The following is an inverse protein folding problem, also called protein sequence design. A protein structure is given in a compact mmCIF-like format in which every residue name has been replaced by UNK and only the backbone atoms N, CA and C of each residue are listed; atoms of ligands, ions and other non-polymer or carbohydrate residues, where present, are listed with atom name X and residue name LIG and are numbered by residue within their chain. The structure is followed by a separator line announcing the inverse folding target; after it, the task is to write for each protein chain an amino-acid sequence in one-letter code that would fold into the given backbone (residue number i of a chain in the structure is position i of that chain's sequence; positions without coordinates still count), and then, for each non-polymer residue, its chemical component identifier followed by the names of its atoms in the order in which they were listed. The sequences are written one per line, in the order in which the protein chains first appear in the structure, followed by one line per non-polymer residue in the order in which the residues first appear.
data_IF_761752941721
#
_entry.id   IF_761752941721
#
_cell.length_a   1.000
_cell.length_b   1.000
_cell.length_c   1.000
_cell.angle_alpha   90.00
_cell.angle_beta   90.00
_cell.angle_gamma   90.00
#
_symmetry.space_group_name_H-M   'P 1'
#
loop_
_entity.id
_entity.type
_entity.pdbx_description
1 polymer ?
#
# COMPACT_ATOMS: atom_id res chain seq x y z
N UNK A 1 -32.14 3.97 -3.80
CA UNK A 1 -33.59 3.93 -3.29
C UNK A 1 -33.74 3.48 -2.59
N UNK A 2 -34.39 3.73 -1.84
CA UNK A 2 -35.42 2.90 -0.57
C UNK A 2 -36.40 1.87 -1.32
N UNK A 3 -36.79 0.90 -0.75
CA UNK A 3 -38.04 -0.29 -0.52
C UNK A 3 -39.05 0.48 -1.55
N UNK A 4 -39.34 1.36 -1.16
CA UNK A 4 -40.50 2.61 -1.74
C UNK A 4 -40.04 2.83 -2.80
N UNK A 5 -38.91 2.92 -3.60
CA UNK A 5 -38.40 3.56 -4.98
C UNK A 5 -37.89 5.15 -4.49
N UNK A 6 -37.91 5.55 -3.41
CA UNK A 6 -37.69 7.04 -3.38
C UNK A 6 -35.97 6.82 -3.15
N UNK A 7 -35.51 7.60 -4.00
CA UNK A 7 -34.15 8.63 -3.50
C UNK A 7 -33.58 8.38 -2.20
N UNK A 8 -33.05 8.15 -1.55
CA UNK A 8 -32.37 8.40 -0.06
C UNK A 8 -31.38 9.46 -0.56
N UNK A 9 -30.98 9.57 -1.45
CA UNK A 9 -29.65 10.57 -1.83
C UNK A 9 -30.07 10.95 -3.12
N UNK A 10 -30.76 12.07 -3.26
CA UNK A 10 -30.80 12.90 -4.30
C UNK A 10 -29.12 12.80 -5.47
N UNK A 11 -29.09 12.86 -6.32
CA UNK A 11 -28.50 12.76 -7.71
C UNK A 11 -28.07 14.41 -7.69
N UNK A 12 -26.47 14.64 -7.05
CA UNK A 12 -26.39 15.82 -6.74
C UNK A 12 -24.81 15.86 -7.00
N UNK A 13 -24.16 14.49 -7.48
CA UNK A 13 -22.92 14.13 -7.51
C UNK A 13 -22.66 13.37 -8.73
N UNK A 14 -21.13 14.09 -9.15
CA UNK A 14 -20.95 13.58 -10.73
C UNK A 14 -20.62 11.84 -11.07
N UNK A 15 -20.29 11.28 -9.62
CA UNK A 15 -20.19 9.88 -9.68
C UNK A 15 -20.26 9.53 -8.14
N UNK A 16 -20.46 8.40 -7.72
CA UNK A 16 -20.70 7.85 -6.03
C UNK A 16 -20.30 6.26 -6.61
N UNK A 17 -19.78 5.75 -5.56
CA UNK A 17 -19.29 4.45 -5.20
C UNK A 17 -20.35 3.86 -4.25
N UNK A 18 -19.77 2.27 -4.34
CA UNK A 18 -20.44 1.90 -3.33
C UNK A 18 -20.02 2.12 -1.78
N UNK A 19 -20.91 2.14 -0.90
CA UNK A 19 -20.50 1.86 1.03
C UNK A 19 -18.99 1.07 0.88
N UNK A 20 -18.81 1.77 1.96
CA UNK A 20 -17.57 0.43 2.12
C UNK A 20 -17.42 1.26 4.07
N UNK A 21 -17.67 0.71 4.75
CA UNK A 21 -17.27 0.91 6.12
C UNK A 21 -17.96 2.19 6.22
N UNK A 22 -19.40 2.06 5.82
CA UNK A 22 -20.49 3.33 6.10
C UNK A 22 -19.87 4.55 5.60
N UNK A 23 -19.23 4.88 4.76
CA UNK A 23 -19.07 6.20 3.95
C UNK A 23 -19.08 5.70 2.80
N UNK A 24 -19.33 5.95 1.35
CA UNK A 24 -19.42 5.93 0.40
C UNK A 24 -18.37 7.24 -0.07
N UNK A 25 -17.45 7.24 -1.44
CA UNK A 25 -16.77 8.41 -2.20
C UNK A 25 -18.02 8.40 -3.16
N UNK A 26 -17.81 10.06 -3.15
CA UNK A 26 -18.27 10.82 -4.02
C UNK A 26 -17.70 11.83 -4.74
N UNK A 27 -17.79 12.06 -6.18
CA UNK A 27 -17.09 13.29 -6.98
C UNK A 27 -18.03 13.89 -7.25
N UNK A 28 -17.84 15.72 -7.08
CA UNK A 28 -18.65 16.77 -7.40
C UNK A 28 -17.66 17.88 -7.50
N UNK A 29 -17.50 18.43 -9.00
CA UNK A 29 -16.93 19.06 -9.61
C UNK A 29 -15.68 18.65 -9.63
N UNK A 30 -15.05 17.66 -10.25
CA UNK A 30 -13.58 16.95 -10.65
C UNK A 30 -12.91 16.65 -8.77
N UNK A 31 -13.52 16.75 -7.75
CA UNK A 31 -12.94 16.75 -6.51
C UNK A 31 -13.97 15.82 -5.66
N UNK A 32 -12.92 14.92 -4.91
CA UNK A 32 -13.32 13.44 -4.48
C UNK A 32 -13.59 14.22 -2.47
N UNK A 33 -14.96 13.29 -2.82
CA UNK A 33 -15.02 13.68 -1.07
C UNK A 33 -15.96 12.01 -0.32
N UNK A 34 -16.51 12.77 0.90
CA UNK A 34 -17.02 11.05 1.81
C UNK A 34 -18.67 11.91 2.24
N UNK A 35 -19.83 10.97 2.09
CA UNK A 35 -20.76 11.02 2.29
C UNK A 35 -21.17 10.01 3.25
N UNK A 36 -21.82 9.85 3.86
CA UNK A 36 -22.59 8.80 5.35
C UNK A 36 -23.92 8.87 4.35
N UNK A 37 -24.55 6.77 4.80
CA UNK A 37 -26.05 6.98 4.40
C UNK A 37 -26.56 7.74 4.22
N UNK A 38 -27.01 8.68 4.83
CA UNK A 38 -27.99 9.91 4.65
C UNK A 38 -27.72 10.81 3.72
N UNK A 39 -26.49 10.48 2.53
CA UNK A 39 -25.64 11.79 1.67
C UNK A 39 -25.14 12.57 2.42
N UNK A 40 -25.02 12.58 3.49
CA UNK A 40 -24.13 14.08 4.57
C UNK A 40 -22.93 13.87 3.99
N UNK A 41 -22.48 15.20 3.84
CA UNK A 41 -20.67 14.94 3.51
C UNK A 41 -19.93 15.15 4.94
N UNK A 42 -19.54 13.89 5.63
CA UNK A 42 -18.73 13.56 6.43
C UNK A 42 -16.85 14.46 5.82
N UNK A 43 -17.23 14.00 4.23
CA UNK A 43 -15.42 14.88 4.33
C UNK A 43 -16.07 15.66 2.71
N UNK A 44 -16.01 16.91 2.73
CA UNK A 44 -16.60 17.85 1.87
C UNK A 44 -15.50 17.63 0.40
N UNK A 45 -15.83 17.90 -1.07
CA UNK A 45 -15.34 16.64 -2.20
C UNK A 45 -14.08 17.97 -1.85
N UNK A 46 -12.84 17.83 -2.24
CA UNK A 46 -11.50 18.83 -1.78
C UNK A 46 -10.24 17.72 -2.62
N UNK A 47 -10.34 16.62 -2.80
CA UNK A 47 -9.30 16.02 -3.23
C UNK A 47 -9.33 15.64 -4.58
N UNK A 48 -7.66 15.41 -5.09
CA UNK A 48 -7.43 15.21 -6.39
C UNK A 48 -8.11 13.53 -6.89
N UNK A 49 -8.10 12.60 -5.93
CA UNK A 49 -8.37 11.57 -5.84
C UNK A 49 -8.27 11.15 -4.61
N UNK A 50 -9.29 9.84 -4.25
CA UNK A 50 -9.36 9.33 -2.85
C UNK A 50 -9.44 7.68 -3.57
N UNK A 51 -8.89 7.26 -2.33
CA UNK A 51 -9.51 5.33 -1.83
C UNK A 51 -10.24 5.47 -1.28
N UNK A 52 -10.41 4.34 -0.87
CA UNK A 52 -11.82 3.51 0.69
C UNK A 52 -10.91 3.75 2.06
N UNK A 53 -10.95 3.66 3.18
CA UNK A 53 -11.08 3.29 4.18
C UNK A 53 -10.41 2.31 4.26
N UNK A 54 -9.28 1.99 4.98
CA UNK A 54 -8.71 0.44 5.19
C UNK A 54 -7.81 0.80 6.74
N UNK A 55 -7.99 0.04 7.66
CA UNK A 55 -6.91 0.35 8.49
C UNK A 55 -7.69 1.57 9.20
N UNK A 56 -8.64 2.34 9.32
CA UNK A 56 -9.12 3.38 10.12
C UNK A 56 -8.44 4.73 8.78
N UNK A 57 -7.39 4.46 7.93
CA UNK A 57 -6.84 5.40 7.12
C UNK A 57 -7.38 5.89 5.62
N UNK A 58 -7.42 6.65 4.79
CA UNK A 58 -8.31 6.96 3.52
C UNK A 58 -6.72 7.44 2.54
N UNK A 59 -6.12 6.80 1.44
CA UNK A 59 -5.23 7.26 0.66
C UNK A 59 -6.43 8.82 -0.11
N UNK A 60 -5.60 10.02 0.07
CA UNK A 60 -5.89 11.27 -0.91
C UNK A 60 -4.45 11.76 -1.92
N UNK A 61 -5.01 12.16 -3.21
CA UNK A 61 -4.45 12.76 -3.48
C UNK A 61 -4.16 14.27 -3.88
N UNK A 62 -3.87 15.34 -3.23
CA UNK A 62 -4.03 16.55 -3.18
C UNK A 62 -2.67 17.00 -4.01
N UNK A 63 -2.78 18.06 -4.88
CA UNK A 63 -2.02 18.62 -5.97
C UNK A 63 -0.99 17.79 -6.42
N UNK A 64 -1.25 16.46 -6.86
CA UNK A 64 -0.24 15.59 -7.38
C UNK A 64 0.82 15.03 -6.47
N UNK A 65 -0.04 14.91 -5.22
CA UNK A 65 0.87 14.64 -4.15
C UNK A 65 -0.02 13.73 -3.09
N UNK A 66 0.45 12.33 -2.42
CA UNK A 66 0.12 11.41 -1.75
C UNK A 66 0.06 11.41 -0.65
N UNK A 67 -0.95 11.48 0.11
CA UNK A 67 -1.07 10.87 1.52
C UNK A 67 -2.40 10.35 2.60
N UNK A 68 -2.09 10.19 3.80
CA UNK A 68 -3.60 9.69 4.30
C UNK A 68 -4.31 11.11 5.13
N UNK A 69 -5.42 10.69 5.21
CA UNK A 69 -6.48 11.12 6.21
C UNK A 69 -7.29 9.97 7.16
N UNK A 70 -7.63 10.64 8.27
CA UNK A 70 -8.42 10.00 9.12
C UNK A 70 -10.34 9.88 8.62
N UNK A 71 -10.71 9.47 9.57
CA UNK A 71 -12.57 9.43 8.92
C UNK A 71 -13.27 10.90 9.31
N UNK A 72 -12.42 11.78 10.05
CA UNK A 72 -13.06 13.43 9.90
C UNK A 72 -12.24 14.11 8.99
N UNK A 73 -11.50 13.42 7.97
CA UNK A 73 -10.99 13.78 6.63
C UNK A 73 -9.46 14.90 7.28
N UNK A 74 -9.13 14.66 8.54
CA UNK A 74 -8.08 15.53 9.05
C UNK A 74 -6.72 14.28 8.39
N UNK A 75 -5.75 15.35 8.03
CA UNK A 75 -4.36 14.72 7.76
C UNK A 75 -3.57 13.72 8.73
N UNK A 76 -3.65 12.75 8.38
CA UNK A 76 -2.76 12.07 9.42
C UNK A 76 -1.26 12.03 8.92
N UNK A 77 -0.96 12.00 7.47
CA UNK A 77 0.46 12.13 6.58
C UNK A 77 -0.14 13.04 5.66
N UNK A 78 0.65 14.15 5.87
CA UNK A 78 0.12 15.29 4.74
C UNK A 78 0.45 14.97 3.47
N UNK A 79 0.04 15.54 2.45
CA UNK A 79 0.51 15.15 0.94
C UNK A 79 1.31 15.55 0.44
N UNK A 80 2.58 14.56 0.53
CA UNK A 80 3.99 14.53 0.28
C UNK A 80 4.89 13.77 -0.87
N UNK A 81 4.49 12.48 -0.64
CA UNK A 81 4.47 11.54 -1.89
C UNK A 81 4.32 11.61 -3.09
N UNK A 82 4.86 11.01 -4.39
CA UNK A 82 4.51 10.78 -5.37
C UNK A 82 3.59 9.10 -5.49
N UNK A 83 3.99 8.46 -4.89
CA UNK A 83 2.85 7.18 -4.39
C UNK A 83 2.85 6.54 -3.41
N UNK A 84 1.49 6.33 -2.84
CA UNK A 84 1.57 5.51 -1.72
C UNK A 84 0.49 4.37 -1.95
N UNK A 85 0.76 3.49 -1.12
CA UNK A 85 -0.21 1.98 -1.27
C UNK A 85 -0.60 1.72 0.51
N UNK A 86 -1.60 1.15 0.06
CA UNK A 86 -2.62 0.40 1.61
C UNK A 86 -1.18 0.07 2.21
N UNK A 87 -1.74 0.01 3.92
CA UNK A 87 -1.25 -0.03 4.95
C UNK A 87 -1.37 -1.96 4.91
N UNK A 88 -0.06 -2.48 4.78
CA UNK A 88 0.07 -4.26 4.91
C UNK A 88 0.83 -4.13 6.61
N UNK A 89 0.48 -4.83 7.68
CA UNK A 89 1.19 -5.44 8.50
C UNK A 89 1.56 -3.62 9.46
N UNK A 90 0.86 -3.11 9.19
CA UNK A 90 0.78 -1.66 9.71
C UNK A 90 1.49 -0.81 9.47
N UNK A 91 2.00 -1.19 8.04
CA UNK A 91 3.64 -0.17 7.38
C UNK A 91 2.53 0.16 5.96
N UNK A 92 2.75 1.60 5.48
CA UNK A 92 2.74 0.91 3.88
C UNK A 92 3.81 1.55 3.50
N UNK A 93 3.82 0.96 1.83
CA UNK A 93 4.63 1.57 1.12
C UNK A 93 4.73 2.43 0.24
N UNK A 94 5.48 3.70 -0.06
CA UNK A 94 5.62 5.42 -0.51
C UNK A 94 6.69 5.18 -1.63
N UNK A 95 6.60 5.73 -2.34
CA UNK A 95 7.13 6.59 -3.50
C UNK A 95 7.51 8.25 -3.22
N UNK A 96 8.61 8.30 -3.34
CA UNK A 96 9.23 9.61 -3.24
C UNK A 96 10.59 9.83 -3.47
N UNK A 97 10.57 10.76 -5.13
CA UNK A 97 11.43 11.08 -6.25
C UNK A 97 12.02 9.76 -6.91
N UNK A 98 10.84 8.98 -6.93
CA UNK A 98 11.13 7.78 -8.13
C UNK A 98 11.84 6.57 -7.11
N UNK A 99 11.94 6.66 -5.78
CA UNK A 99 12.42 5.22 -4.68
C UNK A 99 11.56 4.97 -4.03
N UNK A 100 11.40 4.09 -3.88
CA UNK A 100 10.56 3.26 -2.79
C UNK A 100 10.79 3.14 -1.12
N UNK A 101 10.21 3.40 -0.50
CA UNK A 101 10.71 3.46 1.19
C UNK A 101 8.91 2.87 1.52
N UNK A 102 9.72 2.94 3.32
CA UNK A 102 8.20 2.26 3.95
C UNK A 102 8.39 3.23 5.27
N UNK A 103 6.99 3.70 5.27
CA UNK A 103 5.87 4.21 6.57
C UNK A 103 4.94 3.29 7.69
N UNK A 104 5.49 4.19 8.82
CA UNK A 104 4.10 3.73 9.69
C UNK A 104 2.93 4.12 9.59
N UNK A 105 1.88 3.89 10.25
CA UNK A 105 0.38 4.61 10.72
C UNK A 105 0.84 6.29 11.18
N UNK A 106 1.59 6.99 11.92
CA UNK A 106 1.91 8.04 12.19
C UNK A 106 2.60 8.72 11.25
N UNK A 107 2.88 8.20 10.18
CA UNK A 107 4.07 9.00 9.19
C UNK A 107 5.46 8.80 9.17
N UNK A 108 5.48 8.22 9.87
CA UNK A 108 7.61 8.12 10.58
C UNK A 108 7.85 6.78 9.53
N UNK A 109 8.96 7.24 9.28
CA UNK A 109 9.79 6.74 8.22
C UNK A 109 10.28 5.68 8.84
N UNK A 110 9.74 4.22 8.48
CA UNK A 110 10.46 3.09 8.98
C UNK A 110 11.61 2.56 7.78
N UNK A 111 11.96 2.75 6.37
CA UNK A 111 13.08 2.76 5.57
C UNK A 111 12.70 3.98 4.78
N UNK A 112 14.02 4.83 4.63
CA UNK A 112 13.97 5.84 3.84
C UNK A 112 14.04 5.61 2.20
N UNK A 113 13.17 6.59 1.60
CA UNK A 113 13.30 5.85 0.00
C UNK A 113 14.48 5.92 -0.30
N UNK A 114 14.94 4.91 -1.14
CA UNK A 114 16.28 4.40 -1.66
C UNK A 114 15.89 2.89 -2.61
N UNK A 115 14.96 2.40 -2.50
CA UNK A 115 15.06 1.45 -2.89
C UNK A 115 14.33 1.69 -4.85
N UNK A 116 14.69 0.67 -5.13
CA UNK A 116 14.70 0.98 -6.24
C UNK A 116 12.88 0.12 -7.08
N UNK A 117 12.53 -0.53 -5.92
CA UNK A 117 11.19 -1.03 -5.93
C UNK A 117 10.93 -1.55 -4.41
N UNK A 118 9.68 -1.73 -3.94
CA UNK A 118 9.76 -2.72 -2.78
C UNK A 118 8.21 -3.56 -3.04
N UNK A 119 7.94 -4.60 -2.12
CA UNK A 119 6.90 -5.03 -1.92
C UNK A 119 6.31 -5.19 -0.82
N UNK A 120 5.01 -5.82 -0.48
CA UNK A 120 4.22 -5.39 0.48
C UNK A 120 5.34 -5.83 1.64
N UNK A 121 4.55 -5.68 3.35
CA UNK A 121 5.37 -7.01 4.16
C UNK A 121 4.44 -8.22 4.09
N UNK A 122 4.82 -9.34 4.17
CA UNK A 122 4.39 -10.56 4.59
C UNK A 122 5.36 -11.19 5.60
N UNK A 123 4.24 -11.98 6.63
CA UNK A 123 4.89 -12.12 7.26
C UNK A 123 6.77 -11.66 7.78
N UNK A 124 6.44 -10.54 8.13
CA UNK A 124 7.03 -9.64 9.02
C UNK A 124 8.30 -9.43 8.09
N UNK A 125 8.18 -9.33 7.21
CA UNK A 125 9.37 -9.16 6.03
C UNK A 125 8.91 -8.28 4.96
N UNK A 126 9.58 -7.70 4.43
CA UNK A 126 9.40 -7.14 2.42
C UNK A 126 10.09 -7.32 2.03
N UNK A 127 9.98 -7.99 0.42
CA UNK A 127 11.32 -7.82 0.08
C UNK A 127 11.77 -6.14 -0.89
N UNK A 128 12.48 -6.24 -1.14
CA UNK A 128 13.48 -4.82 -1.80
C UNK A 128 14.30 -5.32 -2.37
N UNK A 129 14.27 -4.26 -3.39
CA UNK A 129 15.36 -3.88 -4.89
C UNK A 129 16.15 -3.10 -4.29
N UNK A 130 17.62 -3.32 -4.81
CA UNK A 130 18.40 -2.26 -4.54
C UNK A 130 19.53 -2.27 -5.29
N UNK A 131 20.17 -1.43 -6.64
CA UNK A 131 21.10 -1.21 -7.45
C UNK A 131 20.76 -3.16 -8.28
N UNK A 132 19.06 -3.06 -8.80
CA UNK A 132 19.04 -4.15 -9.13
C UNK A 132 19.06 -5.12 -8.60
N UNK A 133 19.38 -5.96 -7.30
CA UNK A 133 19.26 -7.26 -6.22
C UNK A 133 18.44 -7.12 -5.47
N UNK A 134 17.66 -7.82 -5.34
CA UNK A 134 16.54 -8.16 -4.52
C UNK A 134 17.20 -8.73 -3.51
N UNK A 135 16.60 -8.29 -1.66
CA UNK A 135 17.17 -8.38 -0.53
C UNK A 135 15.18 -8.23 0.35
N UNK A 136 15.92 -8.74 1.46
CA UNK A 136 14.32 -8.03 2.37
C UNK A 136 14.69 -7.80 3.83
N UNK A 137 13.91 -7.14 3.91
CA UNK A 137 13.87 -5.63 4.92
C UNK A 137 12.67 -6.55 6.12
N UNK A 138 13.02 -6.47 7.65
CA UNK A 138 12.62 -6.38 8.61
C UNK A 138 11.39 -5.08 9.03
N UNK A 139 10.66 -5.15 9.74
CA UNK A 139 9.96 -3.91 10.78
C UNK A 139 10.30 -3.33 11.10
N UNK A 140 11.36 -2.83 11.18
CA UNK A 140 12.35 -1.77 11.37
C UNK A 140 12.93 -1.06 10.21
N UNK A 141 13.37 -1.74 9.53
CA UNK A 141 13.55 -1.28 7.82
C UNK A 141 14.76 -1.64 7.58
N UNK A 142 15.74 -2.58 8.61
CA UNK A 142 16.85 -3.05 8.22
C UNK A 142 17.22 -4.19 7.79
N UNK A 143 18.27 -4.53 6.99
CA UNK A 143 18.30 -5.77 5.98
C UNK A 143 18.39 -6.72 6.75
N UNK A 144 17.19 -8.32 6.95
CA UNK A 144 17.96 -9.25 7.11
C UNK A 144 18.22 -10.55 6.38
N UNK A 145 18.14 -9.94 4.86
CA UNK A 145 18.90 -10.46 4.06
C UNK A 145 18.84 -9.48 2.88
N UNK A 146 20.56 -9.20 3.20
CA UNK A 146 21.11 -7.99 2.09
C UNK A 146 21.12 -8.46 0.50
N UNK A 147 20.59 -7.46 -0.37
CA UNK A 147 20.53 -7.55 -1.29
C UNK A 147 21.28 -8.50 -2.32
N UNK A 148 21.07 -9.43 -2.91
CA UNK A 148 21.94 -10.64 -3.48
C UNK A 148 21.56 -11.25 -4.53
N UNK A 149 19.96 -11.55 -4.75
CA UNK A 149 19.18 -12.03 -5.82
C UNK A 149 18.83 -11.19 -6.46
N UNK A 150 18.45 -12.20 -7.99
CA UNK A 150 17.84 -12.08 -9.00
C UNK A 150 16.57 -11.95 -9.41
N UNK A 151 15.60 -12.38 -8.18
CA UNK A 151 14.46 -12.24 -8.56
C UNK A 151 14.22 -12.95 -6.57
N UNK A 152 12.45 -13.03 -6.56
CA UNK A 152 12.36 -13.09 -4.89
C UNK A 152 10.52 -13.47 -5.32
N UNK A 153 9.94 -13.88 -4.55
CA UNK A 153 8.65 -14.86 -4.32
C UNK A 153 8.34 -13.81 -3.42
N UNK A 154 6.95 -13.91 -2.87
CA UNK A 154 6.55 -13.60 -1.40
C UNK A 154 6.90 -14.75 -0.82
N UNK A 155 6.95 -14.85 0.67
CA UNK A 155 7.26 -15.70 2.01
C UNK A 155 5.65 -16.38 1.85
N UNK A 156 5.66 -17.50 2.00
CA UNK A 156 4.91 -18.65 2.11
C UNK A 156 5.02 -19.59 3.29
N UNK A 157 4.72 -19.72 4.46
CA UNK A 157 5.14 -20.46 5.71
C UNK A 157 5.91 -20.54 6.17
N UNK A 158 6.65 -19.57 6.13
CA UNK A 158 8.39 -19.44 6.67
C UNK A 158 9.34 -19.50 5.54
N UNK A 159 8.58 -19.95 4.43
CA UNK A 159 9.55 -20.16 2.57
C UNK A 159 9.81 -19.00 1.61
N UNK A 160 10.50 -18.99 0.92
CA UNK A 160 10.30 -17.68 0.11
C UNK A 160 11.42 -18.51 -1.03
N UNK A 161 10.59 -18.25 -2.93
CA UNK A 161 11.03 -18.74 -3.61
C UNK A 161 12.08 -17.20 -4.20
N UNK A 162 13.94 -17.70 -4.00
CA UNK A 162 14.47 -17.00 -4.79
C UNK A 162 15.36 -17.67 -5.95
N UNK A 163 15.37 -16.21 -6.85
CA UNK A 163 15.82 -16.46 -8.34
C UNK A 163 17.97 -16.05 -8.33
N UNK A 164 18.86 -16.74 -8.19
CA UNK A 164 20.38 -16.16 -8.67
C UNK A 164 20.85 -17.10 -10.04
N UNK A 165 21.57 -16.39 -10.56
CA UNK A 165 22.23 -16.77 -12.07
C UNK A 165 21.12 -17.61 -12.40
N UNK A 166 20.10 -17.26 -12.89
CA UNK A 166 18.90 -17.76 -13.85
C UNK A 166 18.80 -19.51 -13.31
N UNK A 167 18.79 -19.72 -11.95
CA UNK A 167 18.30 -21.05 -10.71
C UNK A 167 17.80 -20.41 -9.84
N UNK A 168 16.54 -21.40 -9.36
CA UNK A 168 15.35 -21.24 -8.71
C UNK A 168 16.04 -21.81 -7.47
N UNK A 169 15.70 -21.27 -6.08
CA UNK A 169 15.95 -22.01 -4.77
C UNK A 169 14.85 -21.79 -3.54
N UNK A 170 15.00 -22.20 -2.37
CA UNK A 170 14.27 -21.54 -1.32
C UNK A 170 15.04 -21.28 0.10
N UNK A 171 14.73 -20.22 1.09
CA UNK A 171 15.61 -19.60 2.07
C UNK A 171 14.29 -19.66 2.71
N UNK A 172 14.51 -19.21 4.32
CA UNK A 172 14.03 -19.15 5.07
C UNK A 172 14.06 -17.32 5.23
N UNK A 173 13.12 -17.40 6.47
CA UNK A 173 13.17 -15.90 7.14
C UNK A 173 14.03 -15.47 7.52
N UNK A 174 15.44 -16.16 7.97
CA UNK A 174 16.58 -15.42 7.88
C UNK A 174 17.59 -15.48 7.07
N UNK A 175 17.46 -15.90 5.66
CA UNK A 175 18.34 -16.14 4.22
C UNK A 175 19.39 -16.92 4.33
N UNK A 176 18.69 -18.29 5.73
CA UNK A 176 19.26 -19.36 5.44
C UNK A 176 18.96 -20.53 4.06
N UNK A 177 19.67 -21.04 3.32
CA UNK A 177 19.15 -21.88 2.17
C UNK A 177 18.65 -22.92 2.67
N UNK A 178 17.35 -23.53 2.42
CA UNK A 178 16.98 -24.67 2.72
C UNK A 178 16.90 -25.31 1.67
N UNK A 179 16.72 -24.62 0.40
CA UNK A 179 16.78 -25.81 -1.17
C UNK A 179 18.06 -24.97 -1.75
N UNK A 180 19.29 -24.97 -2.08
CA UNK A 180 20.10 -24.20 -3.23
C UNK A 180 19.54 -23.76 -4.53
N UNK A 181 20.11 -22.54 -4.98
CA UNK A 181 19.26 -22.28 -5.89
C UNK A 181 20.26 -23.03 -7.66
N UNK A 182 19.73 -24.12 -7.86
CA UNK A 182 19.83 -24.76 -8.98
C UNK A 182 19.48 -25.83 -9.74
N UNK A 183 17.96 -25.49 -9.37
CA UNK A 183 16.52 -25.83 -10.50
C UNK A 183 16.68 -24.88 -11.15
N UNK A 184 15.84 -25.15 -12.29
CA UNK A 184 15.25 -24.48 -13.87
C UNK A 184 13.76 -23.64 -13.09
N UNK A 185 12.99 -24.98 -11.98
CA UNK A 185 11.93 -23.87 -11.45
C UNK A 185 11.87 -24.74 -10.52
N UNK A 186 11.06 -24.35 -9.38
CA UNK A 186 10.16 -24.60 -7.90
C UNK A 186 8.89 -24.19 -7.86
N UNK A 187 8.13 -25.44 -8.10
CA UNK A 187 6.79 -25.34 -7.69
C UNK A 187 6.24 -25.00 -6.26
N UNK A 188 6.28 -24.45 -5.61
CA UNK A 188 6.04 -24.54 -3.56
C UNK A 188 4.83 -23.35 -3.66
#
# INVERSE_FOLDING_TARGET
MDRSGKFVIKPKFDSIWDFSEELARVELNRKWGFIDRSGKFVIKPKFDSIWDFSEELARVELNRRWGFIDRSGKFVIKPKFDSIWDFSEGLAKVKLNGKYGFIDKSGKIIAKPKFDYGEYFSEGLAGVKLNGRWGFIDRSGKFVIKPKFDSIWSFREGLVKVGLNGKYGLIDKSGKIVIEPKFDDIRY
#
